data_IF_661249423714
#
_entry.id   IF_661249423714
#
_cell.length_a   1.000
_cell.length_b   1.000
_cell.length_c   1.000
_cell.angle_alpha   90.00
_cell.angle_beta   90.00
_cell.angle_gamma   90.00
#
_symmetry.space_group_name_H-M   'P 1'
#
loop_
_entity.id
_entity.type
_entity.pdbx_description
1 polymer ?
#
# COMPACT_ATOMS: atom_id res chain seq x y z
N UNK A 1 -4.72 -9.22 20.73
CA UNK A 1 -4.90 -9.64 19.47
C UNK A 1 -6.07 -8.99 19.16
N UNK A 2 -6.10 -8.33 18.29
CA UNK A 2 -7.08 -7.01 17.72
C UNK A 2 -7.06 -7.59 16.11
N UNK A 3 -8.63 -6.80 15.46
CA UNK A 3 -8.94 -7.39 14.14
C UNK A 3 -8.09 -6.06 13.34
N UNK A 4 -7.36 -6.42 12.37
CA UNK A 4 -6.95 -5.13 11.35
C UNK A 4 -6.94 -5.59 10.26
N UNK A 5 -6.99 -4.56 8.81
CA UNK A 5 -7.07 -4.68 7.74
C UNK A 5 -6.19 -3.85 6.66
N UNK A 6 -5.53 -4.07 5.51
CA UNK A 6 -4.87 -3.67 4.93
C UNK A 6 -5.24 -3.37 3.60
N UNK A 7 -6.76 -3.42 3.49
CA UNK A 7 -7.51 -3.17 2.00
C UNK A 7 -7.17 -1.72 1.85
N UNK A 8 -6.96 -1.34 1.21
CA UNK A 8 -7.72 0.67 0.36
C UNK A 8 -8.61 0.63 0.91
N UNK A 9 -9.59 1.56 1.58
CA UNK A 9 -11.13 1.65 1.20
C UNK A 9 -11.19 2.45 -0.01
N UNK A 10 -12.36 1.96 -0.78
CA UNK A 10 -12.92 2.98 -2.02
C UNK A 10 -13.67 4.17 -1.77
N UNK A 11 -14.09 4.49 -0.57
CA UNK A 11 -15.45 5.01 0.13
C UNK A 11 -15.45 5.01 1.88
N UNK A 12 -16.52 6.17 1.96
CA UNK A 12 -16.66 6.17 3.22
C UNK A 12 -17.97 4.97 3.46
N UNK A 13 -18.37 3.84 2.95
CA UNK A 13 -19.30 2.77 3.01
C UNK A 13 -17.98 1.72 3.16
N UNK A 14 -17.06 0.99 2.95
CA UNK A 14 -15.97 0.38 3.35
C UNK A 14 -15.81 0.50 4.54
N UNK A 15 -15.30 1.82 5.46
CA UNK A 15 -14.87 2.16 6.68
C UNK A 15 -15.99 1.80 7.70
N UNK A 16 -17.32 2.39 7.23
CA UNK A 16 -18.58 1.72 8.32
C UNK A 16 -18.63 0.63 8.06
N UNK A 17 -18.42 -0.29 7.34
CA UNK A 17 -18.79 -1.51 6.91
C UNK A 17 -17.68 -2.53 7.49
N UNK A 18 -16.65 -2.01 7.65
CA UNK A 18 -15.24 -2.79 8.44
C UNK A 18 -15.47 -2.17 9.99
N UNK A 19 -15.86 -1.15 10.45
CA UNK A 19 -16.74 -0.63 11.82
C UNK A 19 -17.38 -1.91 12.28
N UNK A 20 -18.32 -1.53 11.65
CA UNK A 20 -19.45 -2.34 11.97
C UNK A 20 -18.90 -4.15 11.84
N UNK A 21 -18.00 -4.50 10.97
CA UNK A 21 -17.90 -6.10 11.06
C UNK A 21 -16.63 -6.16 12.61
N UNK A 22 -16.11 -5.24 13.04
CA UNK A 22 -15.35 -5.22 14.52
C UNK A 22 -13.72 -4.91 14.07
N UNK A 23 -13.60 -4.49 12.64
CA UNK A 23 -11.89 -4.27 12.44
C UNK A 23 -12.18 -3.02 13.18
N UNK A 24 -10.99 -2.70 14.13
CA UNK A 24 -10.40 -2.01 14.80
C UNK A 24 -9.35 -0.90 14.26
N UNK A 25 -7.96 -1.58 13.40
CA UNK A 25 -6.95 -1.60 13.22
C UNK A 25 -7.09 -1.59 11.67
N UNK A 26 -6.05 -0.54 11.05
CA UNK A 26 -6.12 -0.48 9.64
C UNK A 26 -4.35 -0.05 9.27
N UNK A 27 -4.45 -0.73 8.18
CA UNK A 27 -3.22 -0.17 7.57
C UNK A 27 -3.61 0.67 5.93
N UNK A 28 -3.30 1.60 5.96
CA UNK A 28 -3.67 2.33 4.64
C UNK A 28 -3.05 3.70 4.53
N UNK A 29 -2.41 4.05 3.46
CA UNK A 29 -1.92 5.00 3.42
C UNK A 29 -3.26 6.52 3.38
N UNK A 30 -2.37 7.56 3.38
CA UNK A 30 -3.53 9.04 3.06
C UNK A 30 -4.29 9.01 2.07
N UNK A 31 -5.54 9.52 1.69
CA UNK A 31 -6.34 9.58 0.42
C UNK A 31 -7.08 10.87 0.62
N UNK A 32 -7.81 11.43 0.08
CA UNK A 32 -8.78 12.34 -0.13
C UNK A 32 -10.09 12.00 -0.97
N UNK A 33 -10.42 12.38 -0.65
CA UNK A 33 -12.49 12.05 -1.50
C UNK A 33 -12.46 13.00 -2.45
N UNK A 34 -12.69 12.46 -3.51
CA UNK A 34 -12.88 12.91 -4.81
C UNK A 34 -14.04 13.74 -5.12
N UNK A 35 -14.71 14.30 -6.13
CA UNK A 35 -16.46 14.43 -6.48
C UNK A 35 -17.50 13.77 -6.57
N UNK A 36 -17.10 12.61 -6.79
CA UNK A 36 -17.60 11.42 -6.90
C UNK A 36 -18.00 10.48 -5.47
N UNK A 37 -17.09 11.26 -4.21
CA UNK A 37 -17.30 10.13 -3.13
C UNK A 37 -16.20 9.31 -2.93
N UNK A 38 -15.25 9.21 -3.91
CA UNK A 38 -14.37 7.62 -3.88
C UNK A 38 -12.83 8.43 -3.35
N UNK A 39 -12.37 7.34 -2.27
CA UNK A 39 -10.94 7.82 -1.77
C UNK A 39 -9.89 7.35 -2.95
N UNK A 40 -9.17 8.98 -3.04
CA UNK A 40 -8.10 8.43 -4.12
C UNK A 40 -6.94 9.16 -2.92
N UNK A 41 -5.73 7.76 -3.09
CA UNK A 41 -4.56 7.99 -2.61
C UNK A 41 -3.66 8.93 -2.68
N UNK A 42 -3.10 9.53 -1.30
CA UNK A 42 -2.21 10.69 -1.62
C UNK A 42 -0.56 10.44 -2.20
N UNK A 43 0.25 10.78 -3.34
CA UNK A 43 1.40 10.51 -3.36
C UNK A 43 2.24 10.66 -1.71
N UNK A 44 2.93 9.24 -1.35
CA UNK A 44 4.31 9.79 -0.05
C UNK A 44 5.14 10.34 -0.21
N UNK A 45 5.37 11.07 -1.38
CA UNK A 45 6.39 12.72 -1.13
C UNK A 45 5.52 13.41 -0.95
N UNK A 46 3.89 14.06 -0.77
CA UNK A 46 3.55 14.67 -0.93
C UNK A 46 2.55 15.05 0.98
N UNK A 47 2.86 13.97 2.04
CA UNK A 47 2.85 13.45 2.51
C UNK A 47 3.29 14.85 3.59
N UNK A 48 2.58 15.55 4.39
CA UNK A 48 3.22 16.45 5.58
C UNK A 48 2.23 15.59 6.93
N UNK A 49 2.78 16.59 8.30
CA UNK A 49 2.15 16.12 9.18
C UNK A 49 0.50 16.53 8.93
N UNK A 50 0.21 17.63 8.63
CA UNK A 50 -1.45 17.87 8.43
C UNK A 50 -2.18 17.06 7.67
N UNK A 51 -1.70 16.39 6.57
CA UNK A 51 -2.71 15.37 6.33
C UNK A 51 -2.50 14.13 6.77
N UNK A 52 -1.09 13.80 7.40
CA UNK A 52 -1.53 12.48 8.55
C UNK A 52 -2.04 12.80 9.68
N UNK A 53 -2.02 13.78 10.07
CA UNK A 53 -3.11 13.89 11.44
C UNK A 53 -4.31 14.06 10.77
N UNK A 54 -4.75 14.39 9.71
CA UNK A 54 -6.06 14.52 8.81
C UNK A 54 -6.87 13.22 8.93
N UNK A 55 -5.66 12.24 8.26
CA UNK A 55 -6.34 11.03 7.99
C UNK A 55 -6.31 10.04 9.13
N UNK A 56 -5.58 10.30 10.39
CA UNK A 56 -5.87 9.96 11.57
C UNK A 56 -7.18 10.59 12.27
N UNK A 57 -7.44 11.28 12.31
CA UNK A 57 -8.91 12.06 12.71
C UNK A 57 -9.93 11.36 11.88
N UNK A 58 -9.78 11.28 10.19
CA UNK A 58 -10.78 10.69 9.47
C UNK A 58 -11.22 9.43 10.05
N UNK A 59 -10.26 8.65 10.08
CA UNK A 59 -10.20 7.07 10.44
C UNK A 59 -10.83 7.00 11.93
N UNK A 60 -10.38 7.73 12.81
CA UNK A 60 -11.12 7.64 14.30
C UNK A 60 -12.25 8.03 14.36
N UNK A 61 -12.77 8.62 13.58
CA UNK A 61 -14.59 9.07 13.26
C UNK A 61 -15.31 8.03 13.07
N UNK A 62 -14.85 7.05 12.35
CA UNK A 62 -15.15 5.61 12.38
C UNK A 62 -14.88 4.72 13.12
N UNK A 63 -14.01 5.00 14.48
CA UNK A 63 -13.57 4.03 15.64
C UNK A 63 -12.49 3.28 14.97
N UNK A 64 -11.54 3.48 13.86
CA UNK A 64 -10.65 2.63 13.29
C UNK A 64 -9.10 3.55 13.65
N UNK A 65 -8.11 2.91 13.97
CA UNK A 65 -6.94 3.06 14.46
C UNK A 65 -5.97 2.60 13.31
N UNK A 66 -5.17 3.40 13.04
CA UNK A 66 -4.07 3.59 11.86
C UNK A 66 -2.97 2.97 12.55
N UNK A 67 -2.75 2.01 12.28
CA UNK A 67 -1.19 1.06 13.02
C UNK A 67 -0.35 1.18 12.26
N UNK A 68 -0.56 1.50 10.64
CA UNK A 68 0.19 1.25 9.35
C UNK A 68 0.71 2.11 8.37
N UNK A 69 1.14 2.70 7.60
CA UNK A 69 1.29 2.95 5.99
C UNK A 69 2.19 2.68 4.99
N UNK A 70 2.06 2.33 3.85
CA UNK A 70 2.75 2.16 3.29
C UNK A 70 3.96 3.15 2.72
N UNK A 71 5.59 2.74 2.68
CA UNK A 71 6.22 3.35 2.46
C UNK A 71 6.83 2.88 0.71
N UNK A 72 7.20 4.05 -0.12
CA UNK A 72 7.36 3.38 -1.60
C UNK A 72 8.66 2.87 -1.96
N UNK A 73 8.37 1.35 -1.03
CA UNK A 73 9.20 0.32 -1.09
C UNK A 73 8.32 -0.91 -1.53
N UNK A 74 7.46 -0.91 -2.72
CA UNK A 74 6.51 -1.95 -2.99
C UNK A 74 7.13 -3.01 -3.78
N UNK A 75 6.54 -4.08 -4.10
CA UNK A 75 6.79 -5.32 -4.98
C UNK A 75 6.31 -5.33 -6.22
N UNK A 76 7.14 -4.64 -6.97
CA UNK A 76 7.03 -3.75 -8.87
C UNK A 76 7.87 -4.34 -9.30
N UNK A 77 7.56 -4.23 -10.74
CA UNK A 77 8.88 -4.45 -11.52
C UNK A 77 9.39 -2.83 -11.51
N UNK A 78 10.46 -3.06 -11.49
CA UNK A 78 11.67 -2.27 -11.74
C UNK A 78 11.44 -0.47 -12.41
N UNK A 79 10.83 -0.80 -13.34
CA UNK A 79 10.33 0.45 -14.50
C UNK A 79 9.18 0.86 -14.02
N UNK A 80 8.16 -0.05 -12.73
CA UNK A 80 7.35 0.39 -11.96
C UNK A 80 7.49 1.00 -10.70
N UNK A 81 8.75 0.86 -10.51
CA UNK A 81 9.32 1.30 -8.86
C UNK A 81 8.93 2.95 -8.66
N UNK A 82 9.14 3.12 -7.55
CA UNK A 82 9.14 4.73 -6.65
C UNK A 82 10.83 4.96 -6.55
N UNK A 83 11.10 4.05 -5.87
CA UNK A 83 12.63 3.90 -5.36
C UNK A 83 13.96 3.12 -6.35
N UNK A 84 13.80 2.69 -7.67
CA UNK A 84 14.08 2.41 -8.59
C UNK A 84 15.80 2.19 -7.96
N UNK A 85 16.37 3.04 -7.54
CA UNK A 85 17.94 3.57 -7.30
C UNK A 85 18.05 2.42 -6.03
N UNK A 86 17.31 2.73 -4.91
CA UNK A 86 17.79 1.97 -3.92
C UNK A 86 17.54 0.83 -4.08
N UNK A 87 17.24 0.03 -5.28
CA UNK A 87 16.56 -1.21 -5.58
C UNK A 87 18.07 -1.84 -6.28
N UNK A 88 18.82 -0.74 -7.08
CA UNK A 88 19.75 -0.83 -7.95
C UNK A 88 20.85 -0.59 -7.06
N UNK A 89 21.15 -0.18 -6.50
CA UNK A 89 22.55 0.26 -5.74
C UNK A 89 23.01 1.67 -6.49
N UNK A 90 22.26 1.90 -6.78
CA UNK A 90 22.77 3.36 -7.78
C UNK A 90 22.82 4.57 -7.43
N UNK A 91 23.96 5.22 -6.98
CA UNK A 91 24.54 6.63 -5.91
C UNK A 91 24.72 7.61 -7.39
N UNK A 92 24.14 9.01 -7.31
CA UNK A 92 23.89 9.30 -6.03
C UNK A 92 22.33 8.85 -5.91
N UNK A 93 21.42 8.91 -6.74
CA UNK A 93 19.78 8.68 -6.68
C UNK A 93 19.24 8.16 -5.53
N UNK A 94 20.42 6.95 -5.38
CA UNK A 94 20.09 5.69 -4.33
C UNK A 94 20.07 6.70 -2.75
N UNK A 95 21.06 7.21 -2.81
CA UNK A 95 21.03 7.99 -1.05
C UNK A 95 20.22 9.19 -1.27
N UNK A 96 19.40 9.66 -2.36
CA UNK A 96 18.34 10.77 -2.42
C UNK A 96 17.02 9.89 -1.89
N UNK A 97 16.80 8.70 -2.65
CA UNK A 97 15.56 7.97 -2.25
C UNK A 97 15.51 7.89 -0.23
N UNK A 98 17.14 6.94 -0.22
CA UNK A 98 17.14 6.50 1.24
C UNK A 98 16.85 7.95 2.02
N UNK A 99 17.09 8.74 1.98
CA UNK A 99 16.82 10.14 2.45
C UNK A 99 15.48 10.63 2.68
N UNK A 100 14.96 10.56 1.73
CA UNK A 100 13.32 10.61 1.03
C UNK A 100 12.80 9.52 1.93
N UNK A 101 12.98 8.42 2.34
CA UNK A 101 12.32 7.48 3.33
C UNK A 101 12.44 7.68 4.21
N UNK A 102 13.97 8.21 4.61
CA UNK A 102 14.30 8.97 6.13
C UNK A 102 13.17 9.94 6.34
N UNK A 103 12.94 10.58 5.94
CA UNK A 103 11.71 11.30 5.80
C UNK A 103 10.95 11.33 5.88
N UNK A 104 10.27 10.66 5.44
CA UNK A 104 8.88 9.52 5.40
C UNK A 104 8.23 9.01 7.10
N UNK A 105 9.46 8.16 7.60
CA UNK A 105 9.76 7.57 8.79
C UNK A 105 9.61 8.39 10.00
N UNK A 106 10.10 9.74 9.82
CA UNK A 106 10.66 10.55 10.83
C UNK A 106 9.23 11.47 10.86
N UNK A 107 8.33 11.53 9.73
CA UNK A 107 6.80 12.06 9.65
C UNK A 107 6.00 11.58 10.34
N UNK A 108 6.09 10.42 10.09
CA UNK A 108 5.34 9.45 10.55
C UNK A 108 5.07 9.60 12.01
N UNK A 109 6.59 8.78 12.49
CA UNK A 109 7.06 8.98 13.84
C UNK A 109 6.29 10.67 14.79
N UNK A 110 6.68 11.87 13.98
CA UNK A 110 6.13 12.88 14.42
C UNK A 110 4.67 12.61 15.12
N UNK A 111 3.71 12.62 14.07
CA UNK A 111 2.05 11.75 14.49
C UNK A 111 1.59 10.86 14.86
N UNK A 112 2.57 9.93 15.13
CA UNK A 112 2.60 9.03 16.31
C UNK A 112 1.89 7.44 15.39
N UNK A 113 2.36 7.01 14.05
CA UNK A 113 2.40 5.97 13.39
C UNK A 113 3.29 5.48 14.36
N UNK A 114 2.46 4.14 14.57
CA UNK A 114 3.87 2.99 15.42
C UNK A 114 4.48 2.27 14.04
N UNK A 115 4.10 2.20 12.84
CA UNK A 115 5.03 1.16 11.96
C UNK A 115 4.55 2.18 10.68
N UNK A 116 5.57 0.87 10.11
CA UNK A 116 5.59 1.85 8.23
C UNK A 116 5.35 -0.04 7.98
N UNK A 117 5.15 -0.16 6.50
CA UNK A 117 5.04 -1.23 5.91
C UNK A 117 5.96 -1.11 4.26
N UNK A 118 6.48 -1.88 4.41
CA UNK A 118 7.45 -2.09 2.80
C UNK A 118 7.43 -3.05 2.45
N UNK A 119 8.12 -3.60 0.90
CA UNK A 119 8.59 -4.66 0.64
C UNK A 119 9.58 -4.41 -0.57
N UNK A 120 11.14 -5.17 -0.22
CA UNK A 120 12.02 -4.91 -1.24
C UNK A 120 12.50 -6.04 -2.43
N UNK A 121 11.46 -5.84 -2.71
CA UNK A 121 11.43 -6.64 -4.12
C UNK A 121 11.23 -6.22 -5.51
N UNK A 122 11.91 -6.37 -6.64
CA UNK A 122 11.98 -6.01 -7.82
C UNK A 122 11.27 -6.92 -8.62
N UNK A 123 10.66 -7.43 -8.73
CA UNK A 123 10.07 -9.12 -8.91
C UNK A 123 8.31 -8.70 -8.99
N UNK A 124 7.65 -8.41 -9.82
CA UNK A 124 6.30 -8.31 -9.50
C UNK A 124 5.55 -9.55 -8.83
N UNK A 125 4.51 -9.95 -8.25
CA UNK A 125 3.80 -10.74 -7.76
C UNK A 125 3.18 -11.79 -9.11
N UNK A 126 3.70 -12.66 -8.78
CA UNK A 126 2.92 -13.96 -10.67
C UNK A 126 1.84 -13.98 -10.46
N UNK A 127 0.33 -13.63 -11.56
CA UNK A 127 -0.69 -14.30 -11.17
C UNK A 127 -1.20 -14.79 -13.11
N UNK A 128 -1.88 -15.99 -12.60
CA UNK A 128 -2.46 -16.04 -13.83
C UNK A 128 -4.01 -15.53 -13.65
N UNK A 129 -5.17 -15.81 -14.34
CA UNK A 129 -6.24 -15.67 -14.44
C UNK A 129 -6.93 -15.56 -13.25
N UNK A 130 -7.72 -14.85 -13.03
CA UNK A 130 -8.80 -14.92 -11.68
C UNK A 130 -9.31 -15.84 -11.57
N UNK A 131 -9.75 -16.65 -10.66
CA UNK A 131 -11.01 -17.86 -10.58
C UNK A 131 -11.87 -17.24 -9.81
N UNK A 132 -13.16 -18.12 -9.91
CA UNK A 132 -14.11 -17.83 -8.42
C UNK A 132 -13.75 -18.37 -7.70
N UNK A 133 -14.29 -18.25 -6.61
CA UNK A 133 -14.06 -18.91 -4.91
C UNK A 133 -15.33 -19.32 -4.52
N UNK A 134 -15.23 -19.73 -3.46
CA UNK A 134 -16.60 -20.25 -2.38
C UNK A 134 -17.83 -18.68 -2.19
N UNK A 135 -18.75 -19.12 -2.17
CA UNK A 135 -19.76 -17.53 -2.28
C UNK A 135 -19.74 -16.49 -3.42
N UNK A 136 -19.30 -17.08 -4.33
CA UNK A 136 -19.07 -15.73 -5.72
C UNK A 136 -18.01 -15.37 -5.48
N UNK A 137 -16.90 -15.52 -4.60
CA UNK A 137 -15.79 -14.73 -4.38
C UNK A 137 -14.64 -14.46 -5.86
N UNK A 138 -14.21 -13.87 -5.95
CA UNK A 138 -12.92 -13.68 -7.40
C UNK A 138 -11.97 -13.23 -6.39
N UNK A 139 -11.16 -15.33 -6.79
CA UNK A 139 -9.78 -14.76 -6.09
C UNK A 139 -8.34 -14.43 -6.98
N UNK A 140 -7.76 -13.97 -6.69
CA UNK A 140 -6.23 -13.67 -7.26
C UNK A 140 -5.27 -14.86 -7.38
N UNK A 141 -5.40 -15.88 -8.83
CA UNK A 141 -4.84 -17.11 -8.45
C UNK A 141 -3.57 -17.16 -9.12
N UNK A 142 -2.50 -18.22 -8.70
CA UNK A 142 -1.01 -18.48 -9.69
C UNK A 142 -1.51 -20.21 -10.10
N UNK A 143 -1.23 -20.12 -11.06
CA UNK A 143 -1.50 -21.80 -11.69
C UNK A 143 -0.20 -21.35 -12.88
N UNK A 144 0.74 -22.31 -12.33
CA UNK A 144 1.49 -22.21 -13.38
C UNK A 144 1.81 -22.68 -14.85
N UNK A 145 0.75 -23.44 -15.02
CA UNK A 145 0.40 -23.84 -16.67
C UNK A 145 -0.70 -23.08 -17.53
N UNK A 146 -0.84 -22.00 -16.68
CA UNK A 146 -1.67 -20.92 -17.13
C UNK A 146 -0.87 -19.58 -17.35
N UNK A 147 0.39 -19.96 -17.18
CA UNK A 147 1.05 -18.76 -17.37
C UNK A 147 2.18 -18.47 -18.34
N UNK A 148 1.74 -17.35 -19.27
CA UNK A 148 2.17 -16.57 -20.25
C UNK A 148 3.65 -16.87 -20.13
N UNK A 149 4.49 -17.49 -21.41
CA UNK A 149 5.85 -17.03 -21.27
C UNK A 149 6.62 -15.85 -21.04
N UNK A 150 6.13 -15.35 -21.62
CA UNK A 150 6.55 -13.74 -21.89
C UNK A 150 6.56 -13.21 -20.55
N UNK A 151 6.01 -13.63 -19.25
CA UNK A 151 5.69 -13.39 -17.91
C UNK A 151 6.98 -14.43 -17.30
N UNK A 152 6.80 -15.25 -17.61
CA UNK A 152 7.87 -16.04 -17.14
C UNK A 152 9.57 -15.42 -17.83
N UNK A 153 9.57 -14.81 -18.54
CA UNK A 153 10.73 -14.34 -19.23
C UNK A 153 11.07 -13.17 -18.59
N UNK A 154 10.34 -12.30 -18.05
CA UNK A 154 10.37 -10.93 -17.53
C UNK A 154 10.48 -11.03 -16.11
N UNK A 155 10.39 -12.44 -15.30
CA UNK A 155 10.61 -12.78 -14.04
C UNK A 155 12.07 -13.17 -13.97
N UNK A 156 12.53 -14.00 -15.01
CA UNK A 156 13.99 -14.48 -14.98
C UNK A 156 14.87 -13.75 -15.78
N UNK A 157 14.74 -12.48 -16.54
CA UNK A 157 15.55 -12.11 -17.25
C UNK A 157 15.78 -9.95 -16.57
N UNK A 158 14.96 -10.10 -15.76
CA UNK A 158 15.14 -8.69 -14.76
C UNK A 158 16.11 -8.92 -13.83
#
# INVERSE_FOLDING_TARGET
MYVGTQVAPRDASDLEVWAQLGVNNICADPFYEDENGKYISINPHDWTVDILEKHIELLSNYGLSLDMVQIPLSSRPLEESQSPNIMLGKSPERDKEIESIQNLITLCSKVGIPAVKYNMNIIGIPRSESESGRGGSINSTFRWEKMNQNVIIRLVSG
#
